data_IF_766301137842
#
_entry.id   IF_766301137842
#
_cell.length_a   1.000
_cell.length_b   1.000
_cell.length_c   1.000
_cell.angle_alpha   90.00
_cell.angle_beta   90.00
_cell.angle_gamma   90.00
#
_symmetry.space_group_name_H-M   'P 1'
#
loop_
_entity.id
_entity.type
_entity.pdbx_description
1 polymer ?
#
# COMPACT_ATOMS: atom_id res chain seq x y z
N UNK A 1 -16.10 -6.19 -7.15
CA UNK A 1 -15.11 -5.47 -8.47
C UNK A 1 -13.68 -6.21 -8.39
N UNK A 2 -13.13 -6.57 -9.29
CA UNK A 2 -12.16 -6.68 -9.65
C UNK A 2 -11.53 -5.29 -9.66
N UNK A 3 -10.17 -5.13 -8.69
CA UNK A 3 -9.34 -3.49 -8.90
C UNK A 3 -8.73 -3.50 -10.09
N UNK A 4 -9.35 -2.81 -11.21
CA UNK A 4 -8.73 -2.86 -12.37
C UNK A 4 -7.70 -1.33 -12.51
N UNK A 5 -6.76 -1.06 -12.88
CA UNK A 5 -6.10 0.27 -12.97
C UNK A 5 -6.07 0.52 -14.56
N UNK A 6 -6.35 1.94 -14.63
CA UNK A 6 -5.95 2.11 -16.44
C UNK A 6 -5.78 3.58 -16.01
N UNK A 7 -5.00 4.14 -17.03
CA UNK A 7 -4.04 5.50 -17.14
C UNK A 7 -3.98 6.01 -18.58
N UNK A 8 -4.30 7.10 -18.74
CA UNK A 8 -4.79 7.37 -20.28
C UNK A 8 -3.24 8.66 -20.47
N UNK A 9 -2.93 8.45 -21.60
CA UNK A 9 -1.55 9.19 -22.03
C UNK A 9 -2.25 10.52 -22.06
N UNK A 10 -0.84 11.33 -21.90
CA UNK A 10 -1.26 13.07 -22.18
C UNK A 10 -0.20 13.13 -23.01
N UNK A 11 -0.95 14.69 -23.33
CA UNK A 11 -0.29 15.28 -24.69
C UNK A 11 1.53 15.44 -23.96
N UNK A 12 1.97 16.04 -24.94
CA UNK A 12 3.32 15.60 -24.35
C UNK A 12 4.24 14.59 -23.06
N UNK A 13 3.84 13.60 -23.19
CA UNK A 13 4.26 12.96 -22.16
C UNK A 13 5.13 11.75 -23.02
N UNK A 14 6.40 11.03 -22.43
CA UNK A 14 6.77 9.91 -22.77
C UNK A 14 6.76 8.72 -22.29
N UNK A 15 6.97 7.92 -22.83
CA UNK A 15 6.58 6.54 -22.63
C UNK A 15 6.91 6.13 -21.08
N UNK A 16 7.70 6.49 -20.55
CA UNK A 16 8.79 6.34 -19.29
C UNK A 16 7.77 6.96 -18.23
N UNK A 17 7.27 8.69 -18.17
CA UNK A 17 6.61 8.95 -18.05
C UNK A 17 5.11 8.62 -17.58
N UNK A 18 4.62 7.77 -18.41
CA UNK A 18 2.99 7.60 -18.52
C UNK A 18 3.32 5.92 -17.82
N UNK A 19 4.24 4.99 -17.70
CA UNK A 19 5.04 4.18 -17.26
C UNK A 19 4.87 4.05 -15.52
N UNK A 20 5.82 5.08 -15.39
CA UNK A 20 5.89 5.48 -13.82
C UNK A 20 4.65 5.80 -13.12
N UNK A 21 3.10 6.58 -13.68
CA UNK A 21 1.97 6.50 -13.32
C UNK A 21 1.26 5.59 -13.55
N UNK A 22 1.85 4.72 -14.05
CA UNK A 22 0.88 3.66 -14.31
C UNK A 22 0.86 2.59 -13.08
N UNK A 23 2.45 2.46 -12.46
CA UNK A 23 2.68 1.85 -12.00
C UNK A 23 2.59 2.11 -10.62
N UNK A 24 2.79 3.53 -10.09
CA UNK A 24 2.06 3.67 -9.12
C UNK A 24 0.32 3.91 -9.07
N UNK A 25 0.01 4.01 -9.55
CA UNK A 25 -1.68 3.76 -9.75
C UNK A 25 -2.02 2.45 -9.59
N UNK A 26 -1.16 1.96 -9.60
CA UNK A 26 -0.75 -0.11 -9.86
C UNK A 26 -0.62 -0.09 -8.27
N UNK A 27 -0.01 0.27 -7.79
CA UNK A 27 0.56 0.24 -6.32
C UNK A 27 -0.58 0.68 -5.37
N UNK A 28 -1.00 1.93 -5.59
CA UNK A 28 -2.19 2.71 -5.14
C UNK A 28 -3.42 2.02 -4.37
N UNK A 29 -3.93 1.46 -5.83
CA UNK A 29 -5.16 0.51 -6.10
C UNK A 29 -4.93 -0.87 -5.46
N UNK A 30 -3.46 -1.17 -4.98
CA UNK A 30 -2.86 -2.64 -4.37
C UNK A 30 -3.18 -3.98 -4.94
N UNK A 31 -3.33 -3.52 -6.36
CA UNK A 31 -4.16 -5.27 -6.96
C UNK A 31 -3.02 -6.15 -7.11
N UNK A 32 -2.14 -5.80 -6.94
CA UNK A 32 -1.03 -6.90 -6.73
C UNK A 32 -1.05 -7.66 -5.15
N UNK A 33 -0.99 -6.63 -4.12
CA UNK A 33 -1.32 -7.11 -2.99
C UNK A 33 -1.82 -7.81 -2.51
N UNK A 34 -3.43 -7.74 -3.29
CA UNK A 34 -4.71 -8.67 -2.95
C UNK A 34 -4.21 -9.66 -3.41
N UNK A 35 -3.74 -10.23 -4.74
CA UNK A 35 -3.58 -10.75 -5.37
C UNK A 35 -2.41 -11.78 -4.73
N UNK A 36 -1.63 -11.19 -3.77
CA UNK A 36 -0.44 -12.14 -3.36
C UNK A 36 -0.82 -12.58 -1.99
N UNK A 37 -2.13 -11.52 -1.31
CA UNK A 37 -2.62 -12.18 0.02
C UNK A 37 -3.67 -13.22 -0.49
N UNK A 38 -4.39 -13.50 -1.79
CA UNK A 38 -5.52 -14.31 -1.86
C UNK A 38 -4.72 -15.53 -3.04
N UNK A 39 -3.50 -15.56 -3.14
CA UNK A 39 -2.42 -16.92 -3.48
C UNK A 39 -2.85 -18.01 -2.90
N UNK A 40 -2.55 -18.39 -1.42
CA UNK A 40 -2.79 -19.33 -0.93
C UNK A 40 -3.91 -19.13 0.11
N UNK A 41 -4.75 -20.10 0.70
CA UNK A 41 -5.89 -20.25 1.42
C UNK A 41 -5.35 -19.77 2.64
N UNK A 42 -5.69 -18.72 3.85
CA UNK A 42 -5.15 -18.73 5.29
C UNK A 42 -7.00 -18.50 6.03
N UNK A 43 -6.68 -19.44 6.90
CA UNK A 43 -7.77 -19.44 8.03
C UNK A 43 -8.18 -18.19 8.54
N UNK A 44 -9.50 -18.24 8.79
CA UNK A 44 -10.20 -17.10 9.46
C UNK A 44 -9.45 -16.83 11.16
N UNK A 45 -8.62 -17.56 12.02
CA UNK A 45 -8.00 -17.21 12.87
C UNK A 45 -6.81 -16.33 12.65
N UNK A 46 -5.61 -17.09 11.73
CA UNK A 46 -4.66 -16.43 11.18
C UNK A 46 -4.89 -15.28 10.29
N UNK A 47 -5.83 -15.19 9.62
CA UNK A 47 -6.55 -13.92 8.66
C UNK A 47 -6.36 -12.57 10.64
N UNK A 48 -7.35 -12.84 11.22
CA UNK A 48 -7.20 -12.02 12.59
C UNK A 48 -6.05 -11.64 13.64
N UNK A 49 -5.51 -12.92 13.45
CA UNK A 49 -3.99 -12.66 14.00
C UNK A 49 -3.23 -11.70 13.20
N UNK A 50 -2.73 -11.76 11.81
CA UNK A 50 -2.59 -10.74 10.94
C UNK A 50 -2.93 -9.10 11.03
N UNK A 51 -4.27 -9.44 11.57
CA UNK A 51 -4.56 -8.22 11.11
C UNK A 51 -4.52 -7.00 12.62
N UNK A 52 -4.39 -8.11 13.75
CA UNK A 52 -4.20 -7.21 14.76
C UNK A 52 -2.69 -7.37 15.35
N UNK A 53 -1.92 -7.78 14.54
CA UNK A 53 0.13 -7.51 14.62
C UNK A 53 -0.16 -6.47 13.67
N UNK A 54 -0.66 -6.32 12.28
CA UNK A 54 -0.58 -5.11 11.49
C UNK A 54 -1.17 -3.70 12.42
N UNK A 55 -2.11 -3.98 13.18
CA UNK A 55 -3.12 -2.87 13.47
C UNK A 55 -1.99 -2.44 15.10
N UNK A 56 -1.32 -2.97 15.14
CA UNK A 56 -0.14 -2.29 16.83
C UNK A 56 1.04 -2.32 16.07
N UNK A 57 1.27 -2.67 14.59
CA UNK A 57 2.66 -2.26 14.46
C UNK A 57 2.33 -0.95 13.54
N UNK A 58 1.41 -0.60 13.33
CA UNK A 58 1.06 0.64 12.85
C UNK A 58 1.01 2.04 14.48
N UNK A 59 0.29 1.53 14.91
CA UNK A 59 0.24 2.33 16.43
C UNK A 59 1.58 2.68 16.79
N UNK A 60 2.75 1.28 16.83
CA UNK A 60 4.06 1.66 17.27
C UNK A 60 5.24 2.59 16.41
N UNK A 61 4.52 2.45 15.06
CA UNK A 61 5.08 3.26 14.12
C UNK A 61 4.59 4.67 14.43
N UNK A 62 3.08 5.41 14.48
CA UNK A 62 3.40 6.47 14.58
C UNK A 62 3.74 7.18 16.05
N UNK A 63 3.46 6.08 17.18
CA UNK A 63 4.26 6.67 18.10
C UNK A 63 5.70 7.00 18.21
N UNK A 64 6.71 6.06 17.58
CA UNK A 64 8.08 6.45 17.16
C UNK A 64 8.14 7.80 16.46
N UNK A 65 7.33 8.09 15.14
CA UNK A 65 7.21 8.91 14.73
C UNK A 65 6.86 10.83 15.20
N UNK A 66 5.74 10.50 16.48
CA UNK A 66 5.65 11.28 17.15
C UNK A 66 6.84 11.87 18.26
N UNK A 67 7.25 10.49 19.13
CA UNK A 67 8.45 11.08 19.50
C UNK A 67 9.34 11.55 19.26
N UNK A 68 9.98 11.04 17.81
CA UNK A 68 11.18 11.59 16.84
C UNK A 68 10.96 13.44 16.61
N UNK A 69 9.43 13.86 16.34
CA UNK A 69 9.13 15.10 15.63
C UNK A 69 9.50 15.94 17.11
N UNK A 70 8.77 15.50 18.81
CA UNK A 70 9.28 16.38 19.58
C UNK A 70 10.60 16.26 19.90
N UNK A 71 11.30 15.23 19.49
CA UNK A 71 12.71 14.81 20.02
C UNK A 71 13.44 16.16 18.76
N UNK A 72 13.15 16.17 17.69
CA UNK A 72 13.44 17.05 16.73
C UNK A 72 13.16 18.85 16.60
N UNK A 73 12.38 19.32 17.72
CA UNK A 73 12.01 20.75 17.90
C UNK A 73 11.50 21.34 16.81
N UNK A 74 10.08 20.87 16.34
CA UNK A 74 9.10 21.77 15.89
C UNK A 74 7.63 21.43 16.29
#
# INVERSE_FOLDING_TARGET
MAKSVHVELRENESFDALLKRFTKELQKAGVLRDYRAKRHYVSKSEQRRAKIRKAEHRRRRKLAKLAKKGQLGL
#
